data_IF_155083044787
#
_entry.id   IF_155083044787
#
_cell.length_a   1.000
_cell.length_b   1.000
_cell.length_c   1.000
_cell.angle_alpha   90.00
_cell.angle_beta   90.00
_cell.angle_gamma   90.00
#
_symmetry.space_group_name_H-M   'P 1'
#
loop_
_entity.id
_entity.type
_entity.pdbx_description
1 polymer ?
#
# COMPACT_ATOMS: atom_id res chain seq x y z
N UNK A 1 0.29 9.06 -7.27
CA UNK A 1 0.17 9.60 -8.89
C UNK A 1 -0.68 10.22 -8.71
N UNK A 2 -2.44 9.84 -8.26
CA UNK A 2 -3.65 10.74 -8.62
C UNK A 2 -3.77 11.74 -7.94
N UNK A 3 -3.19 12.28 -6.83
CA UNK A 3 -2.96 13.33 -6.28
C UNK A 3 -2.49 14.29 -7.26
N UNK A 4 -0.94 13.84 -7.44
CA UNK A 4 -0.15 14.58 -8.66
C UNK A 4 -0.75 15.01 -9.64
N UNK A 5 -1.50 13.96 -10.28
CA UNK A 5 -2.20 14.14 -11.10
C UNK A 5 -4.24 15.04 -11.04
N UNK A 6 -3.96 15.39 -10.33
CA UNK A 6 -4.91 16.70 -9.97
C UNK A 6 -6.13 15.83 -9.42
N UNK A 7 -6.09 14.78 -8.81
CA UNK A 7 -7.42 13.94 -8.61
C UNK A 7 -7.71 14.34 -6.88
N UNK A 8 -8.78 14.60 -6.42
CA UNK A 8 -9.12 14.08 -5.05
C UNK A 8 -8.90 13.27 -4.72
N UNK A 9 -8.27 12.57 -3.71
CA UNK A 9 -7.69 11.01 -3.68
C UNK A 9 -8.36 10.86 -1.63
N UNK A 10 -8.79 9.91 -1.44
CA UNK A 10 -9.28 9.11 -0.11
C UNK A 10 -8.70 7.68 -0.20
N UNK A 11 -7.70 7.52 0.94
CA UNK A 11 -6.81 6.67 0.88
C UNK A 11 -8.28 5.38 1.88
N UNK A 12 -7.86 4.69 1.96
CA UNK A 12 -9.33 3.56 3.07
C UNK A 12 -8.19 2.45 2.89
N UNK A 13 -8.53 1.88 4.57
CA UNK A 13 -8.28 0.36 4.93
C UNK A 13 -9.54 0.01 5.46
N UNK A 14 -9.54 -1.08 4.50
CA UNK A 14 -10.37 -2.17 5.18
C UNK A 14 -10.62 -2.89 6.51
N UNK A 15 -10.72 -2.77 7.72
CA UNK A 15 -10.68 -3.04 8.80
C UNK A 15 -11.55 -4.59 8.99
N UNK A 16 -11.14 -5.77 8.68
CA UNK A 16 -11.74 -7.14 9.02
C UNK A 16 -12.11 -7.12 10.70
N UNK A 17 -12.73 -6.87 11.06
CA UNK A 17 -13.26 -6.04 12.60
C UNK A 17 -14.41 -7.23 12.95
N UNK A 18 -15.00 -8.83 11.67
CA UNK A 18 -16.23 -9.10 12.41
C UNK A 18 -15.51 -10.40 12.35
N UNK A 19 -16.69 -11.45 12.72
CA UNK A 19 -16.49 -13.04 12.10
C UNK A 19 -15.41 -13.55 13.21
N UNK A 20 -14.93 -14.90 12.99
CA UNK A 20 -14.67 -15.73 14.00
C UNK A 20 -13.29 -15.63 14.18
N UNK A 21 -12.39 -14.71 13.31
CA UNK A 21 -11.11 -14.31 13.27
C UNK A 21 -10.69 -13.62 14.27
N UNK A 22 -11.83 -12.67 14.99
CA UNK A 22 -12.16 -11.95 16.04
C UNK A 22 -12.49 -12.82 17.01
N UNK A 23 -13.19 -13.81 17.00
CA UNK A 23 -13.57 -14.83 18.46
C UNK A 23 -12.07 -15.53 18.87
N UNK A 24 -11.30 -15.79 17.82
CA UNK A 24 -10.55 -16.15 17.91
C UNK A 24 -9.30 -15.07 18.53
N UNK A 25 -8.89 -13.92 17.87
CA UNK A 25 -8.28 -12.86 18.84
C UNK A 25 -8.52 -12.78 20.11
N UNK A 26 -9.92 -12.79 20.50
CA UNK A 26 -10.21 -12.33 22.01
C UNK A 26 -9.88 -13.84 22.77
N UNK A 27 -9.93 -14.94 22.56
CA UNK A 27 -9.38 -16.19 23.30
C UNK A 27 -8.90 -16.07 23.35
N UNK A 28 -7.91 -15.85 22.34
CA UNK A 28 -6.32 -16.23 22.59
C UNK A 28 -5.32 -15.01 23.32
N UNK A 29 -6.26 -13.95 23.36
CA UNK A 29 -6.04 -12.90 24.48
C UNK A 29 -6.29 -13.57 26.09
N UNK A 30 -7.61 -13.88 26.13
CA UNK A 30 -8.03 -14.38 27.45
C UNK A 30 -6.92 -14.92 27.73
N UNK A 31 -6.34 -16.34 27.16
CA UNK A 31 -5.46 -17.35 27.18
C UNK A 31 -4.37 -16.52 28.10
N UNK A 32 -3.80 -15.61 27.06
CA UNK A 32 -2.43 -15.04 27.43
C UNK A 32 -2.80 -14.41 28.42
N UNK A 33 -4.00 -13.75 28.81
CA UNK A 33 -4.06 -12.92 29.70
C UNK A 33 -3.81 -13.54 31.36
N UNK A 34 -4.81 -15.07 30.98
CA UNK A 34 -5.08 -15.91 32.33
C UNK A 34 -3.13 -16.72 32.80
N UNK A 35 -2.36 -16.84 31.93
CA UNK A 35 -1.63 -17.10 32.28
C UNK A 35 -0.35 -16.11 33.03
N UNK A 36 -0.74 -15.15 32.99
CA UNK A 36 -0.22 -13.89 33.65
C UNK A 36 -0.29 -13.95 35.20
N UNK A 37 -1.55 -14.49 35.58
CA UNK A 37 -2.17 -15.06 36.87
C UNK A 37 -1.80 -16.54 37.08
N UNK A 38 -1.22 -17.54 36.26
CA UNK A 38 -0.95 -18.73 36.68
C UNK A 38 -1.78 -19.65 36.36
N UNK A 39 -2.70 -19.07 35.53
CA UNK A 39 -3.54 -20.21 35.03
C UNK A 39 -3.10 -20.53 33.75
N UNK A 40 -3.35 -21.70 33.73
CA UNK A 40 -2.61 -22.44 32.29
C UNK A 40 -3.72 -22.87 31.19
N UNK A 41 -3.80 -22.75 29.61
CA UNK A 41 -4.99 -22.92 29.01
C UNK A 41 -3.62 -23.34 27.82
N UNK A 42 -4.43 -23.97 26.92
CA UNK A 42 -4.03 -24.34 25.51
C UNK A 42 -5.10 -23.30 24.83
N UNK A 43 -3.79 -22.79 23.65
CA UNK A 43 -4.43 -22.17 22.75
C UNK A 43 -4.99 -23.03 22.08
N UNK A 44 -6.09 -23.15 20.67
CA UNK A 44 -6.16 -23.35 19.62
C UNK A 44 -5.78 -23.29 18.68
N UNK A 45 -5.78 -24.27 17.63
CA UNK A 45 -5.02 -24.45 16.36
C UNK A 45 -5.50 -23.03 15.61
N UNK A 46 -6.29 -22.88 15.49
CA UNK A 46 -6.56 -21.52 15.06
C UNK A 46 -6.50 -19.96 15.95
N UNK A 47 -6.29 -20.57 16.55
CA UNK A 47 -5.80 -19.44 17.39
C UNK A 47 -4.13 -18.37 17.36
N UNK A 48 -4.35 -17.01 17.49
CA UNK A 48 -3.19 -16.70 17.92
C UNK A 48 -2.00 -16.75 18.72
N UNK A 49 -0.73 -17.22 18.02
CA UNK A 49 0.48 -17.48 18.84
C UNK A 49 1.49 -16.69 19.21
N UNK A 50 1.10 -15.40 18.18
CA UNK A 50 2.66 -14.46 18.14
C UNK A 50 2.68 -13.64 19.57
N UNK A 51 3.88 -13.32 19.91
CA UNK A 51 4.71 -12.61 20.82
C UNK A 51 3.44 -11.43 21.04
N UNK A 52 2.84 -10.67 20.06
CA UNK A 52 2.16 -9.58 20.09
C UNK A 52 0.89 -9.81 20.93
N UNK A 53 0.29 -11.49 20.77
CA UNK A 53 -0.93 -11.14 22.02
C UNK A 53 -0.42 -11.44 23.29
N UNK A 54 0.88 -11.81 23.52
CA UNK A 54 1.66 -11.57 24.82
C UNK A 54 1.41 -10.07 25.51
N UNK A 55 2.16 -9.12 24.25
CA UNK A 55 2.52 -8.01 24.95
C UNK A 55 0.52 -7.42 25.13
N UNK A 56 -0.29 -7.88 24.17
CA UNK A 56 -1.46 -7.02 24.77
C UNK A 56 -1.65 -7.90 25.88
N UNK A 57 -1.88 -9.24 26.26
CA UNK A 57 -2.02 -9.62 27.30
C UNK A 57 -1.66 -8.56 28.63
N UNK A 58 -0.47 -8.73 29.05
CA UNK A 58 0.63 -7.43 29.72
C UNK A 58 -0.09 -6.25 29.47
N UNK A 59 -0.37 -5.48 28.33
CA UNK A 59 -1.21 -4.10 28.44
C UNK A 59 -2.82 -4.39 28.78
N UNK A 60 -3.68 -5.06 28.80
CA UNK A 60 -4.61 -5.52 30.14
C UNK A 60 -4.30 -5.77 30.83
N UNK A 61 -3.36 -6.44 31.59
CA UNK A 61 -3.66 -6.51 33.54
C UNK A 61 -2.83 -5.24 33.52
N UNK A 62 -1.95 -4.64 33.14
CA UNK A 62 -1.57 -3.11 33.61
C UNK A 62 -2.94 -1.82 33.70
N UNK A 63 -3.94 -2.26 33.07
CA UNK A 63 -5.05 -1.58 32.42
C UNK A 63 -6.29 -1.89 33.91
N UNK A 64 -6.13 -2.93 34.05
CA UNK A 64 -7.66 -3.71 34.48
C UNK A 64 -7.03 -4.97 35.92
N UNK A 65 -5.79 -5.16 35.77
CA UNK A 65 -5.53 -6.07 37.24
C UNK A 65 -6.24 -7.03 36.61
N UNK A 66 -6.85 -7.73 37.58
CA UNK A 66 -7.45 -9.40 38.25
C UNK A 66 -8.77 -9.14 37.66
N UNK A 67 -9.10 -8.17 37.42
CA UNK A 67 -10.54 -7.82 37.42
C UNK A 67 -11.60 -9.13 36.52
N UNK A 68 -11.23 -9.52 35.10
CA UNK A 68 -11.81 -10.52 34.51
C UNK A 68 -10.90 -12.32 34.97
N UNK A 69 -10.33 -12.44 35.74
CA UNK A 69 -10.05 -13.43 36.29
C UNK A 69 -10.75 -14.67 36.21
N UNK A 70 -11.58 -14.22 37.38
CA UNK A 70 -12.47 -15.26 37.62
C UNK A 70 -14.38 -15.81 37.04
N UNK A 71 -14.29 -14.82 36.19
CA UNK A 71 -15.27 -15.17 35.29
C UNK A 71 -14.92 -14.88 33.66
N UNK A 72 -13.65 -14.85 33.12
CA UNK A 72 -12.99 -14.40 31.90
C UNK A 72 -14.29 -14.69 30.80
N UNK A 73 -14.77 -15.41 30.67
CA UNK A 73 -15.61 -16.00 29.62
C UNK A 73 -16.74 -14.82 29.11
N UNK A 74 -17.65 -14.86 30.44
CA UNK A 74 -18.50 -13.44 30.36
C UNK A 74 -17.54 -12.06 29.77
N UNK A 75 -16.34 -11.66 29.45
CA UNK A 75 -15.39 -10.67 29.03
C UNK A 75 -15.27 -11.17 27.76
N UNK A 76 -15.67 -12.22 27.40
CA UNK A 76 -14.99 -12.29 25.87
C UNK A 76 -15.10 -11.07 24.56
N UNK A 77 -15.88 -10.23 25.16
CA UNK A 77 -16.13 -9.45 23.72
C UNK A 77 -15.09 -8.04 24.36
N UNK A 78 -14.98 -7.88 25.44
CA UNK A 78 -14.34 -7.04 26.08
C UNK A 78 -12.89 -7.10 25.83
N UNK A 79 -12.27 -8.94 25.55
CA UNK A 79 -11.03 -8.81 24.96
C UNK A 79 -11.05 -8.47 23.16
N UNK A 80 -11.90 -9.18 22.68
CA UNK A 80 -12.22 -8.67 21.49
C UNK A 80 -11.91 -7.26 21.37
N UNK A 81 -12.69 -6.64 21.73
CA UNK A 81 -12.41 -4.81 21.77
C UNK A 81 -11.46 -4.55 21.84
N UNK A 82 -10.57 -5.04 23.15
CA UNK A 82 -9.36 -4.23 23.80
C UNK A 82 -8.00 -4.79 22.55
N UNK A 83 -8.32 -5.87 22.17
CA UNK A 83 -7.30 -6.44 20.94
C UNK A 83 -7.57 -6.12 20.16
N UNK A 84 -8.75 -5.88 19.63
CA UNK A 84 -8.79 -5.73 17.74
C UNK A 84 -8.31 -3.83 18.14
N UNK A 85 -8.67 -2.96 19.00
CA UNK A 85 -8.34 -1.56 19.18
C UNK A 85 -7.10 -1.61 19.11
N UNK A 86 -6.24 -2.07 19.98
CA UNK A 86 -4.39 -1.81 19.94
C UNK A 86 -3.94 -2.40 18.92
N UNK A 87 -4.38 -3.47 18.27
CA UNK A 87 -3.63 -4.24 16.91
C UNK A 87 -3.88 -3.16 15.93
N UNK A 88 -5.15 -2.69 15.58
CA UNK A 88 -5.30 -0.99 14.95
C UNK A 88 -4.52 -0.68 15.23
N UNK A 89 -4.46 0.07 16.37
CA UNK A 89 -3.58 1.49 16.45
C UNK A 89 -1.64 0.81 16.35
N UNK A 90 -1.86 -0.51 15.93
CA UNK A 90 0.09 -0.65 15.80
C UNK A 90 0.12 -0.75 14.43
N UNK A 91 -0.80 -1.43 13.64
CA UNK A 91 -1.41 -1.21 12.12
C UNK A 91 -1.02 0.20 11.70
N UNK A 92 -1.99 1.25 11.92
CA UNK A 92 -2.05 2.72 12.17
C UNK A 92 -0.23 3.12 12.18
N UNK A 93 -0.03 2.47 13.32
CA UNK A 93 1.86 3.53 13.36
C UNK A 93 2.58 2.61 12.36
N UNK A 94 2.67 1.53 12.04
CA UNK A 94 3.21 0.51 10.99
C UNK A 94 3.48 1.50 10.04
N UNK A 95 2.14 1.38 9.21
CA UNK A 95 1.53 2.21 8.04
C UNK A 95 2.44 3.56 8.17
N UNK A 96 2.33 4.16 9.39
CA UNK A 96 2.73 5.75 9.08
C UNK A 96 4.19 5.72 9.00
N UNK A 97 4.77 4.81 10.10
CA UNK A 97 6.48 4.68 10.08
C UNK A 97 6.46 4.24 8.67
N UNK A 98 6.02 3.70 7.95
CA UNK A 98 6.09 3.25 6.32
C UNK A 98 5.72 4.59 6.08
N UNK A 99 5.41 5.45 6.03
CA UNK A 99 5.00 6.66 5.01
C UNK A 99 3.68 6.26 4.02
N UNK A 100 2.58 5.84 4.71
CA UNK A 100 1.65 5.23 4.12
C UNK A 100 0.15 4.94 5.03
N UNK A 101 0.06 6.37 5.02
CA UNK A 101 -1.40 7.03 5.65
C UNK A 101 -2.50 6.70 5.57
N UNK A 102 -3.78 6.42 5.44
CA UNK A 102 -5.42 6.07 5.59
C UNK A 102 -5.58 7.11 5.77
N UNK A 103 -6.89 7.61 5.06
CA UNK A 103 -7.81 8.84 5.47
C UNK A 103 -8.99 8.00 6.06
N UNK A 104 -9.37 6.96 5.74
CA UNK A 104 -10.45 6.21 5.89
C UNK A 104 -9.62 5.27 6.58
N UNK A 105 -10.60 4.34 8.05
CA UNK A 105 -10.68 2.89 8.08
C UNK A 105 -11.93 2.42 8.49
N UNK A 106 -12.02 1.36 7.55
CA UNK A 106 -14.00 1.35 7.12
C UNK A 106 -13.66 -0.49 8.40
N UNK A 107 -14.63 -0.36 9.42
CA UNK A 107 -14.62 -1.48 9.63
C UNK A 107 -16.08 -2.31 9.47
N UNK A 108 -15.79 -3.74 9.05
CA UNK A 108 -16.82 -4.70 8.59
C UNK A 108 -17.97 -4.67 9.56
N UNK A 109 -17.53 -4.36 10.60
CA UNK A 109 -18.83 -4.77 11.98
C UNK A 109 -19.47 -3.40 11.73
N UNK A 110 -19.10 -2.40 11.62
CA UNK A 110 -20.34 -1.19 11.37
C UNK A 110 -20.96 -1.43 10.05
N UNK A 111 -20.27 -1.55 8.76
CA UNK A 111 -21.36 -1.93 7.21
C UNK A 111 -22.18 -2.80 7.91
N UNK A 112 -21.94 -4.00 8.78
CA UNK A 112 -22.90 -5.18 9.29
C UNK A 112 -24.07 -4.27 9.99
N UNK A 113 -23.86 -3.85 11.40
CA UNK A 113 -24.47 -3.15 12.24
C UNK A 113 -25.53 -1.97 11.76
N UNK A 114 -24.89 -1.33 10.64
CA UNK A 114 -26.14 -0.43 9.68
C UNK A 114 -27.03 -0.98 9.34
N UNK A 115 -27.02 -2.29 8.70
CA UNK A 115 -27.23 -3.39 7.90
C UNK A 115 -27.40 -3.21 6.35
N UNK A 116 -26.43 -2.74 6.08
CA UNK A 116 -26.04 -2.49 4.93
C UNK A 116 -25.90 -3.74 3.68
N UNK A 117 -25.94 -4.73 4.57
CA UNK A 117 -25.53 -5.81 3.96
C UNK A 117 -26.86 -6.97 3.13
N UNK A 118 -28.04 -6.30 4.51
CA UNK A 118 -29.12 -6.80 4.12
C UNK A 118 -29.92 -6.00 3.13
N UNK A 119 -29.62 -4.65 3.06
CA UNK A 119 -29.88 -3.79 2.06
C UNK A 119 -29.55 -4.13 0.93
N UNK A 120 -28.68 -4.51 0.52
CA UNK A 120 -27.56 -4.87 -0.69
C UNK A 120 -28.36 -6.27 -1.06
N UNK A 121 -28.80 -7.10 0.28
CA UNK A 121 -28.92 -8.45 -0.41
C UNK A 121 -30.33 -8.65 -1.21
N UNK A 122 -31.19 -7.17 -0.63
CA UNK A 122 -32.33 -6.86 -1.38
C UNK A 122 -32.56 -6.32 -2.60
N UNK A 123 -31.44 -5.19 -3.03
CA UNK A 123 -31.50 -5.12 -4.12
C UNK A 123 -30.71 -6.03 -5.38
N UNK A 124 -30.34 -6.88 -4.85
CA UNK A 124 -29.71 -8.49 -5.66
C UNK A 124 -30.81 -9.00 -5.71
N UNK A 125 -31.55 -9.34 -5.12
CA UNK A 125 -32.71 -10.20 -5.23
C UNK A 125 -33.18 -10.65 -6.44
N UNK A 126 -33.73 -9.46 -7.43
CA UNK A 126 -34.08 -9.54 -8.78
C UNK A 126 -32.71 -10.44 -9.54
N UNK A 127 -31.30 -10.37 -9.30
CA UNK A 127 -30.45 -11.11 -10.67
C UNK A 127 -30.24 -12.21 -9.67
N UNK A 128 -30.89 -12.97 -8.33
CA UNK A 128 -30.24 -14.23 -7.39
C UNK A 128 -31.23 -15.29 -7.84
N UNK A 129 -31.12 -16.55 -7.52
CA UNK A 129 -32.13 -17.63 -8.07
C UNK A 129 -31.96 -19.01 -6.54
N UNK A 130 -32.40 -19.37 -6.41
CA UNK A 130 -32.46 -20.44 -5.14
C UNK A 130 -31.94 -21.77 -6.32
N UNK A 131 -30.93 -22.43 -5.37
CA UNK A 131 -30.55 -23.82 -5.82
C UNK A 131 -29.65 -24.59 -4.23
N UNK A 132 -30.67 -25.51 -4.25
CA UNK A 132 -29.73 -26.53 -2.88
C UNK A 132 -29.96 -25.97 -1.80
N UNK A 133 -31.35 -24.84 -1.54
CA UNK A 133 -31.38 -24.03 -0.77
C UNK A 133 -30.83 -22.97 -0.22
N UNK A 134 -29.55 -22.62 -1.10
CA UNK A 134 -28.82 -21.49 -1.09
C UNK A 134 -29.21 -20.82 -1.88
N UNK A 135 -29.36 -19.36 -1.90
CA UNK A 135 -29.50 -18.25 -2.96
C UNK A 135 -28.07 -17.85 -3.33
N UNK A 136 -28.02 -17.62 -4.77
CA UNK A 136 -26.97 -17.49 -5.80
C UNK A 136 -27.26 -16.53 -6.44
N UNK A 137 -26.30 -15.30 -6.90
CA UNK A 137 -25.50 -14.47 -7.56
C UNK A 137 -25.69 -14.83 -9.14
N UNK A 138 -26.42 -14.53 -10.09
CA UNK A 138 -26.27 -14.82 -11.67
C UNK A 138 -25.02 -14.09 -12.00
N UNK A 139 -23.67 -14.59 -11.89
CA UNK A 139 -22.73 -13.65 -12.22
C UNK A 139 -21.83 -13.88 -13.60
N UNK A 140 -22.57 -15.14 -13.81
CA UNK A 140 -21.84 -15.69 -15.45
C UNK A 140 -22.09 -14.79 -16.77
N UNK A 141 -23.59 -14.33 -16.25
CA UNK A 141 -23.71 -13.52 -17.41
C UNK A 141 -22.91 -12.08 -17.42
N UNK A 142 -22.41 -11.60 -16.88
CA UNK A 142 -21.24 -10.62 -17.09
C UNK A 142 -19.71 -11.13 -16.83
N UNK A 143 -19.48 -12.48 -17.10
CA UNK A 143 -18.16 -12.67 -17.14
C UNK A 143 -17.39 -13.82 -15.86
N UNK A 144 -18.00 -13.96 -14.91
CA UNK A 144 -17.57 -14.94 -13.88
C UNK A 144 -17.44 -16.25 -14.19
N UNK A 145 -16.63 -17.19 -13.92
CA UNK A 145 -16.47 -18.16 -14.38
C UNK A 145 -17.91 -19.29 -13.61
N UNK A 146 -18.23 -19.35 -12.42
CA UNK A 146 -19.38 -19.43 -12.36
C UNK A 146 -20.20 -18.72 -10.92
N UNK A 147 -22.05 -18.68 -11.48
CA UNK A 147 -22.59 -17.90 -10.42
C UNK A 147 -22.04 -18.02 -8.80
N UNK A 148 -22.43 -17.33 -7.70
CA UNK A 148 -21.89 -17.06 -7.02
C UNK A 148 -23.12 -16.89 -5.49
N UNK A 149 -22.60 -18.18 -4.15
CA UNK A 149 -24.01 -18.25 -3.24
C UNK A 149 -23.42 -16.92 -2.75
N UNK A 150 -24.57 -15.96 -2.60
CA UNK A 150 -24.75 -15.05 -1.43
C UNK A 150 -24.82 -15.74 0.25
N UNK A 151 -26.01 -16.54 0.45
CA UNK A 151 -26.32 -17.10 1.12
C UNK A 151 -26.68 -18.46 1.62
N UNK A 152 -26.07 -19.35 2.09
CA UNK A 152 -25.62 -20.61 2.27
C UNK A 152 -27.38 -21.01 2.38
N UNK A 153 -27.40 -22.37 2.43
CA UNK A 153 -28.26 -23.30 3.36
C UNK A 153 -29.13 -22.62 4.58
N UNK A 154 -27.97 -22.80 4.98
CA UNK A 154 -27.88 -22.55 6.45
C UNK A 154 -28.39 -21.36 7.29
N UNK A 155 -28.88 -20.62 6.46
CA UNK A 155 -28.94 -19.29 6.16
C UNK A 155 -27.61 -18.24 6.32
N UNK A 156 -26.55 -18.41 6.70
CA UNK A 156 -25.38 -17.74 6.20
C UNK A 156 -25.03 -16.93 5.71
N UNK A 157 -24.38 -15.63 5.55
CA UNK A 157 -23.91 -14.93 4.16
C UNK A 157 -22.79 -15.72 3.90
N UNK A 158 -22.23 -16.00 2.80
CA UNK A 158 -20.83 -16.20 2.34
C UNK A 158 -19.72 -14.55 2.46
N UNK A 159 -18.62 -14.61 2.28
CA UNK A 159 -17.81 -13.14 2.42
C UNK A 159 -17.96 -12.52 1.29
N UNK A 160 -18.68 -13.09 0.13
CA UNK A 160 -18.91 -12.35 -0.97
C UNK A 160 -19.71 -10.84 -0.85
N UNK A 161 -21.11 -11.28 0.52
CA UNK A 161 -22.19 -10.32 0.48
C UNK A 161 -21.88 -9.44 1.11
N UNK A 162 -20.56 -9.31 2.18
CA UNK A 162 -20.65 -8.17 3.13
C UNK A 162 -19.17 -7.26 2.08
N UNK A 163 -18.67 -7.61 1.47
CA UNK A 163 -17.75 -7.28 0.44
C UNK A 163 -18.58 -6.39 -0.46
N UNK A 164 -19.66 -7.17 -1.35
CA UNK A 164 -20.40 -6.47 -2.09
C UNK A 164 -21.28 -4.82 -1.55
N UNK A 165 -21.49 -5.49 0.05
CA UNK A 165 -22.01 -4.55 0.65
C UNK A 165 -20.70 -2.77 0.48
N UNK A 166 -19.62 -3.36 0.81
CA UNK A 166 -18.32 -2.31 0.93
C UNK A 166 -18.34 -1.41 0.01
N UNK A 167 -17.81 -2.12 -1.44
CA UNK A 167 -18.31 -1.53 -2.33
C UNK A 167 -19.12 -0.25 -2.78
N UNK A 168 -20.68 -0.76 -2.88
CA UNK A 168 -21.64 0.01 -3.02
C UNK A 168 -21.43 0.66 -1.99
N UNK A 169 -21.42 0.89 -0.60
CA UNK A 169 -21.03 2.18 0.32
C UNK A 169 -20.22 2.98 -0.03
N UNK A 170 -18.82 2.36 -0.85
CA UNK A 170 -18.00 3.33 -1.28
C UNK A 170 -18.76 4.26 -2.82
N UNK A 171 -19.15 3.46 -3.46
CA UNK A 171 -20.26 4.35 -4.47
C UNK A 171 -20.74 5.34 -4.11
N UNK A 172 -21.86 4.65 -3.12
CA UNK A 172 -22.95 5.63 -2.41
C UNK A 172 -22.59 6.85 -1.89
N UNK A 173 -21.20 7.17 -1.42
CA UNK A 173 -20.21 8.02 -0.91
C UNK A 173 -20.07 8.94 -1.91
N UNK A 174 -20.28 8.71 -3.37
CA UNK A 174 -20.23 9.92 -4.81
C UNK A 174 -18.62 9.46 -5.31
N UNK A 175 -17.90 8.41 -4.98
CA UNK A 175 -16.84 8.44 -5.50
C UNK A 175 -16.63 8.02 -7.01
N UNK A 176 -15.91 8.99 -8.00
CA UNK A 176 -15.76 9.05 -9.76
C UNK A 176 -15.30 7.20 -9.78
N UNK A 177 -14.32 6.48 -9.05
CA UNK A 177 -13.63 5.54 -9.27
C UNK A 177 -12.96 5.79 -7.66
N UNK A 178 -13.17 3.75 -7.81
CA UNK A 178 -12.39 2.92 -6.87
C UNK A 178 -11.26 2.48 -7.60
N UNK A 179 -10.55 2.15 -6.68
CA UNK A 179 -9.53 1.53 -7.19
C UNK A 179 -8.90 0.58 -5.92
N UNK A 180 -9.04 -0.83 -5.80
CA UNK A 180 -8.74 -1.91 -4.67
C UNK A 180 -7.14 -2.39 -5.27
N UNK A 181 -6.63 -3.24 -4.43
CA UNK A 181 -5.39 -3.34 -4.18
C UNK A 181 -4.91 -4.63 -3.63
N UNK A 182 -5.46 -5.80 -4.30
CA UNK A 182 -5.39 -7.21 -4.06
C UNK A 182 -4.68 -8.17 -4.47
N UNK A 183 -3.93 -9.22 -3.18
CA UNK A 183 -3.12 -10.17 -3.71
C UNK A 183 -3.53 -10.74 -5.07
N UNK A 184 -2.25 -11.69 -5.44
CA UNK A 184 -2.63 -12.14 -7.09
C UNK A 184 -3.93 -13.25 -6.83
N UNK A 185 -3.96 -13.86 -5.53
CA UNK A 185 -4.65 -15.29 -5.04
C UNK A 185 -6.20 -14.78 -5.00
N UNK A 186 -6.68 -13.20 -5.37
CA UNK A 186 -7.80 -12.73 -5.80
C UNK A 186 -8.20 -12.53 -6.84
N UNK A 187 -7.13 -12.90 -7.95
CA UNK A 187 -7.87 -12.84 -9.09
C UNK A 187 -9.09 -13.28 -9.61
N UNK A 188 -10.13 -14.40 -9.39
CA UNK A 188 -10.97 -15.25 -9.42
C UNK A 188 -12.47 -14.14 -8.94
N UNK A 189 -11.72 -13.14 -8.12
CA UNK A 189 -12.28 -12.63 -7.28
C UNK A 189 -13.50 -11.42 -7.91
N UNK A 190 -12.39 -10.63 -9.11
CA UNK A 190 -12.86 -9.26 -9.56
C UNK A 190 -13.54 -9.60 -10.31
N UNK A 191 -13.83 -10.45 -11.59
CA UNK A 191 -15.37 -10.50 -12.40
C UNK A 191 -16.72 -10.45 -11.19
N UNK A 192 -16.76 -11.39 -10.44
CA UNK A 192 -17.92 -11.62 -9.46
C UNK A 192 -18.22 -10.34 -8.54
N UNK A 193 -17.41 -9.19 -8.30
CA UNK A 193 -17.25 -8.05 -7.68
C UNK A 193 -18.01 -6.87 -8.72
N UNK A 194 -17.05 -7.07 -9.87
CA UNK A 194 -17.97 -5.96 -10.86
C UNK A 194 -19.32 -6.50 -11.44
N UNK A 195 -19.94 -7.85 -11.44
CA UNK A 195 -20.80 -8.23 -11.60
C UNK A 195 -21.91 -7.86 -10.63
N UNK A 196 -21.95 -7.94 -9.74
CA UNK A 196 -22.74 -7.27 -8.02
C UNK A 196 -22.49 -5.55 -8.24
N UNK A 197 -21.32 -5.26 -8.44
CA UNK A 197 -22.04 -3.65 -8.90
C UNK A 197 -22.72 -3.11 -9.64
N UNK A 198 -22.21 -3.69 -11.16
CA UNK A 198 -23.42 -3.69 -12.00
C UNK A 198 -24.89 -3.93 -11.56
N UNK A 199 -25.01 -4.87 -11.05
CA UNK A 199 -26.43 -5.55 -10.62
C UNK A 199 -27.30 -4.07 -9.72
N UNK A 200 -26.26 -3.44 -8.64
CA UNK A 200 -26.95 -2.33 -7.67
C UNK A 200 -26.84 -1.32 -8.93
N UNK A 201 -26.71 -1.24 -10.18
CA UNK A 201 -26.97 0.56 -10.61
C UNK A 201 -25.23 1.16 -11.25
N UNK A 202 -24.23 0.85 -10.59
CA UNK A 202 -22.91 1.08 -10.57
C UNK A 202 -22.23 0.76 -11.96
N UNK A 203 -21.33 1.95 -12.35
CA UNK A 203 -20.39 1.31 -13.72
C UNK A 203 -19.57 0.47 -13.07
N UNK A 204 -19.42 -0.47 -13.92
CA UNK A 204 -18.30 -1.48 -13.50
C UNK A 204 -16.79 -1.40 -13.44
N UNK A 205 -17.07 -0.35 -14.37
CA UNK A 205 -15.31 0.35 -15.47
C UNK A 205 -14.92 1.05 -14.14
N UNK A 206 -15.70 1.68 -13.26
CA UNK A 206 -15.39 2.17 -12.10
C UNK A 206 -14.92 1.94 -10.86
N UNK A 207 -15.09 0.75 -11.37
CA UNK A 207 -14.16 -0.14 -9.94
C UNK A 207 -13.20 -1.02 -10.88
N UNK A 208 -11.84 -0.40 -10.51
CA UNK A 208 -10.53 -0.50 -11.08
C UNK A 208 -9.44 -1.34 -9.71
N UNK A 209 -9.54 -2.76 -10.30
CA UNK A 209 -8.61 -3.79 -9.15
C UNK A 209 -7.33 -4.10 -9.66
N UNK A 210 -5.98 -3.65 -8.84
CA UNK A 210 -5.21 -3.91 -8.95
C UNK A 210 -4.51 -5.12 -8.49
N UNK A 211 -4.05 -6.03 -9.43
CA UNK A 211 -3.69 -7.24 -8.47
C UNK A 211 -1.70 -6.95 -8.15
N UNK A 212 -1.78 -7.37 -7.24
CA UNK A 212 -0.46 -7.60 -6.72
C UNK A 212 0.20 -8.79 -6.54
N UNK A 213 1.34 -9.00 -7.08
CA UNK A 213 2.21 -10.20 -7.29
C UNK A 213 2.85 -10.17 -5.83
N UNK A 214 3.51 -11.69 -4.96
CA UNK A 214 4.35 -11.88 -4.33
C UNK A 214 5.64 -11.75 -4.44
N UNK A 215 6.18 -11.03 -2.84
CA UNK A 215 7.32 -10.24 -2.77
C UNK A 215 8.29 -11.61 -2.09
N UNK A 216 9.29 -11.98 -2.93
CA UNK A 216 10.47 -12.99 -2.53
C UNK A 216 11.32 -11.86 -1.80
N UNK A 217 11.38 -12.17 -0.61
CA UNK A 217 13.40 -11.67 0.02
C UNK A 217 14.28 -12.41 -0.02
N UNK A 218 15.40 -11.64 -0.63
CA UNK A 218 16.98 -12.29 -0.89
C UNK A 218 17.75 -11.59 -0.11
N UNK A 219 18.50 -12.19 0.80
CA UNK A 219 19.29 -12.08 1.47
C UNK A 219 20.73 -12.91 1.46
N UNK A 220 22.28 -12.21 1.29
CA UNK A 220 23.50 -13.13 0.64
C UNK A 220 23.15 -14.38 -0.50
N UNK A 221 22.40 -13.64 -1.36
CA UNK A 221 21.99 -14.61 -2.68
C UNK A 221 20.94 -15.78 -1.94
N UNK A 222 20.25 -15.96 -1.21
CA UNK A 222 19.00 -16.81 -0.77
C UNK A 222 18.28 -16.37 -0.36
N UNK A 223 17.19 -16.97 -0.90
CA UNK A 223 15.44 -16.72 -0.52
C UNK A 223 15.25 -16.57 1.26
N UNK A 224 15.26 -15.07 1.39
CA UNK A 224 15.01 -14.88 3.12
C UNK A 224 14.11 -14.91 3.49
N UNK A 225 12.85 -16.28 4.37
CA UNK A 225 11.61 -16.54 3.94
C UNK A 225 11.65 -16.15 5.56
N UNK A 226 12.16 -16.54 6.88
CA UNK A 226 12.21 -15.93 7.67
C UNK A 226 12.72 -15.08 8.96
N UNK A 227 11.94 -14.19 9.42
CA UNK A 227 12.42 -13.30 10.84
C UNK A 227 13.25 -14.14 12.16
N UNK A 228 14.35 -13.49 12.24
CA UNK A 228 15.21 -13.97 12.73
C UNK A 228 14.63 -14.27 14.76
N UNK A 229 13.88 -12.95 14.68
CA UNK A 229 13.08 -12.58 15.85
C UNK A 229 11.57 -13.66 15.95
N UNK A 230 11.03 -13.32 15.43
CA UNK A 230 9.34 -14.45 15.66
C UNK A 230 9.48 -16.16 15.20
N UNK A 231 10.41 -16.51 14.41
CA UNK A 231 10.35 -17.63 13.45
C UNK A 231 9.00 -17.87 12.27
N UNK A 232 8.45 -16.69 12.34
CA UNK A 232 7.67 -16.16 11.21
C UNK A 232 7.95 -15.58 10.04
N UNK A 233 7.02 -15.10 8.90
CA UNK A 233 7.51 -14.43 8.04
C UNK A 233 7.84 -13.03 8.61
N UNK A 234 9.00 -12.66 7.76
CA UNK A 234 9.33 -10.75 8.01
C UNK A 234 8.17 -10.10 7.95
N UNK A 235 8.36 -9.18 8.94
CA UNK A 235 7.29 -7.84 9.29
C UNK A 235 7.58 -6.64 8.69
N UNK A 236 7.03 -5.95 7.96
CA UNK A 236 7.48 -4.60 7.23
C UNK A 236 8.31 -3.92 8.37
N UNK A 237 8.14 -3.93 9.49
CA UNK A 237 9.04 -3.09 10.64
C UNK A 237 10.24 -3.12 10.11
N UNK A 238 10.48 -5.04 10.02
CA UNK A 238 11.95 -5.40 10.54
C UNK A 238 12.60 -5.22 9.11
N UNK A 239 11.82 -4.99 7.72
CA UNK A 239 12.38 -4.91 6.67
C UNK A 239 12.62 -3.18 6.60
N UNK A 240 12.11 -2.22 7.28
CA UNK A 240 12.20 -1.04 7.08
C UNK A 240 13.41 -0.72 7.69
N UNK A 241 13.51 -1.10 9.25
CA UNK A 241 14.75 -1.69 10.21
C UNK A 241 15.98 -1.77 9.31
N UNK A 242 15.89 -2.98 8.36
CA UNK A 242 17.15 -3.53 7.54
C UNK A 242 17.04 -2.73 6.71
N UNK A 243 16.31 -2.27 5.90
CA UNK A 243 17.31 -1.34 4.61
C UNK A 243 16.37 -0.16 4.72
N UNK A 244 15.69 0.65 5.43
CA UNK A 244 15.62 1.83 5.90
C UNK A 244 13.91 2.56 4.71
N UNK A 245 13.12 3.12 5.59
CA UNK A 245 11.71 2.94 4.37
C UNK A 245 12.34 3.66 2.88
N UNK A 246 13.23 4.72 2.61
CA UNK A 246 13.34 4.96 0.96
C UNK A 246 13.45 3.85 0.20
N UNK A 247 14.70 2.77 0.62
CA UNK A 247 15.17 1.60 -0.04
C UNK A 247 13.48 0.83 -0.04
N UNK A 248 13.16 0.25 1.12
CA UNK A 248 11.90 -0.48 1.04
C UNK A 248 11.11 0.04 -0.01
N UNK A 249 10.76 1.33 -0.21
CA UNK A 249 9.10 1.83 -0.60
C UNK A 249 9.50 1.84 -2.47
N UNK A 250 10.87 2.32 -2.63
CA UNK A 250 11.41 2.69 -3.82
C UNK A 250 11.49 1.26 -4.57
N UNK A 251 11.84 -0.26 -3.96
CA UNK A 251 12.01 -1.27 -4.50
C UNK A 251 10.63 -1.60 -4.66
N UNK A 252 9.37 -2.03 -3.77
CA UNK A 252 8.32 -2.21 -3.79
C UNK A 252 7.45 -1.49 -5.06
N UNK A 253 8.11 -0.09 -5.53
CA UNK A 253 7.01 0.20 -6.83
C UNK A 253 8.23 0.28 -7.51
N UNK A 254 9.46 -0.87 -7.47
CA UNK A 254 10.06 -0.52 -9.14
C UNK A 254 9.89 -1.22 -10.53
N UNK A 255 8.77 -2.39 -9.85
CA UNK A 255 8.28 -3.37 -10.77
C UNK A 255 6.75 -2.53 -11.13
N UNK A 256 6.23 -3.90 -12.35
CA UNK A 256 4.53 -3.27 -12.19
C UNK A 256 4.10 -4.62 -11.31
N UNK A 257 3.00 -4.09 -10.48
CA UNK A 257 2.13 -5.54 -9.63
C UNK A 257 2.06 -6.72 -9.84
N UNK A 258 1.81 -6.90 -11.20
CA UNK A 258 1.18 -8.13 -11.66
C UNK A 258 2.58 -9.17 -11.98
N UNK A 259 4.29 -8.40 -11.85
CA UNK A 259 5.41 -8.65 -11.58
C UNK A 259 5.51 -9.26 -10.59
N UNK A 260 6.11 -10.60 -10.53
CA UNK A 260 7.23 -11.26 -9.19
C UNK A 260 8.07 -10.35 -9.11
N UNK A 261 8.41 -9.83 -7.60
CA UNK A 261 9.73 -8.68 -7.23
C UNK A 261 10.31 -10.08 -6.51
N UNK A 262 10.99 -9.96 -6.64
CA UNK A 262 12.77 -10.60 -5.77
C UNK A 262 13.30 -9.46 -5.30
N UNK A 263 12.90 -9.03 -4.28
CA UNK A 263 13.90 -8.06 -3.15
C UNK A 263 15.26 -8.23 -2.60
N UNK A 264 15.75 -7.96 -3.10
CA UNK A 264 17.53 -7.61 -2.71
C UNK A 264 17.37 -6.90 -1.87
N UNK A 265 17.73 -7.71 0.01
CA UNK A 265 18.18 -6.69 0.65
C UNK A 265 19.86 -6.38 0.74
N UNK A 266 20.65 -6.89 0.25
CA UNK A 266 21.74 -6.36 0.49
C UNK A 266 22.16 -5.60 -0.74
N UNK A 267 21.27 -5.52 -1.78
CA UNK A 267 21.47 -4.48 -2.99
C UNK A 267 20.95 -3.03 -2.21
N UNK A 268 19.71 -3.59 -1.55
CA UNK A 268 18.71 -2.27 -1.40
C UNK A 268 19.76 -1.59 0.25
N UNK A 269 21.30 -1.94 0.52
CA UNK A 269 21.98 -1.32 1.55
C UNK A 269 23.27 -1.13 0.96
N UNK A 270 23.28 -1.10 -0.31
CA UNK A 270 24.79 -1.00 -0.96
C UNK A 270 24.67 0.29 -1.40
N UNK A 271 25.85 1.27 -0.66
CA UNK A 271 26.36 2.97 -0.57
C UNK A 271 26.83 3.42 -2.47
N UNK A 272 26.51 2.68 -3.38
CA UNK A 272 27.22 2.96 -4.66
C UNK A 272 25.60 3.02 -5.72
N UNK A 273 26.56 3.23 -7.00
CA UNK A 273 25.74 3.72 -8.03
C UNK A 273 24.99 2.47 -8.51
N UNK A 274 25.35 0.92 -8.47
CA UNK A 274 24.54 -0.11 -8.34
C UNK A 274 22.47 -0.49 -7.58
N UNK A 275 22.70 0.69 -6.48
CA UNK A 275 21.74 0.56 -5.58
C UNK A 275 20.96 2.23 -6.38
N UNK A 276 19.47 1.66 -7.03
CA UNK A 276 18.90 2.90 -7.61
C UNK A 276 18.64 3.88 -6.28
N UNK A 277 18.23 3.69 -5.80
CA UNK A 277 18.15 4.76 -4.39
C UNK A 277 19.19 5.55 -4.11
N UNK A 278 20.18 4.91 -3.58
CA UNK A 278 21.36 5.46 -3.41
C UNK A 278 21.66 6.58 -4.53
N UNK A 279 21.42 5.98 -6.12
CA UNK A 279 22.06 6.66 -7.20
C UNK A 279 21.12 7.76 -7.10
N UNK A 280 19.73 7.81 -6.82
CA UNK A 280 19.11 8.98 -7.20
C UNK A 280 19.11 9.99 -6.05
N UNK A 281 19.58 9.76 -4.80
CA UNK A 281 19.51 10.38 -3.53
C UNK A 281 20.88 11.11 -3.83
N UNK A 282 22.24 10.67 -4.06
CA UNK A 282 23.57 10.70 -4.30
C UNK A 282 23.43 11.90 -5.70
N UNK A 283 22.80 11.79 -6.78
CA UNK A 283 22.48 12.88 -7.27
C UNK A 283 21.75 13.87 -7.23
N UNK A 284 20.51 13.90 -6.30
CA UNK A 284 19.64 15.15 -5.82
C UNK A 284 20.95 15.87 -4.82
N UNK A 285 21.85 15.49 -4.06
CA UNK A 285 22.89 16.20 -3.03
C UNK A 285 23.74 16.61 -3.72
N UNK A 286 24.42 16.37 -4.84
CA UNK A 286 24.92 16.79 -5.95
C UNK A 286 24.23 18.01 -6.34
N UNK A 287 23.38 18.14 -6.68
CA UNK A 287 22.42 19.18 -7.63
C UNK A 287 22.60 20.15 -6.53
N UNK A 288 22.40 19.39 -5.51
CA UNK A 288 21.83 20.73 -3.83
C UNK A 288 23.19 21.39 -3.79
N UNK A 289 24.69 20.85 -3.62
CA UNK A 289 25.91 21.15 -3.70
C UNK A 289 26.21 21.69 -4.86
N UNK A 290 25.69 21.53 -6.11
CA UNK A 290 26.03 22.48 -7.85
C UNK A 290 25.55 24.16 -7.02
N UNK A 291 24.13 24.03 -6.70
CA UNK A 291 23.43 25.37 -6.37
C UNK A 291 23.31 25.80 -5.46
N UNK A 292 23.92 25.43 -4.01
CA UNK A 292 25.02 26.46 -3.20
C UNK A 292 25.81 26.78 -3.58
N UNK A 293 26.75 26.56 -4.51
CA UNK A 293 28.52 27.01 -4.74
C UNK A 293 28.05 27.89 -6.34
N UNK A 294 26.99 28.01 -6.56
CA UNK A 294 26.62 28.48 -7.65
C UNK A 294 25.69 30.03 -7.41
N UNK A 295 25.73 30.23 -6.43
CA UNK A 295 25.13 31.29 -5.98
C UNK A 295 25.89 32.63 -5.93
N UNK A 296 26.92 33.03 -6.91
CA UNK A 296 28.01 33.80 -7.45
C UNK A 296 27.18 34.10 -9.15
N UNK A 297 26.51 33.52 -9.14
CA UNK A 297 25.92 33.53 -10.93
C UNK A 297 24.32 33.71 -10.34
N UNK A 298 24.05 34.32 -9.87
CA UNK A 298 22.44 34.52 -9.79
C UNK A 298 22.39 36.19 -10.22
N UNK A 299 21.09 36.76 -10.88
CA UNK A 299 20.38 35.34 -10.62
C UNK A 299 20.29 34.28 -12.36
N UNK A 300 19.72 33.30 -12.13
CA UNK A 300 19.45 32.02 -13.09
C UNK A 300 18.85 32.85 -14.30
N UNK A 301 19.57 32.40 -15.41
CA UNK A 301 18.86 32.78 -16.87
C UNK A 301 18.31 31.13 -16.99
N UNK A 302 16.91 31.24 -17.25
CA UNK A 302 15.69 30.24 -17.74
C UNK A 302 15.59 30.32 -18.90
N UNK A 303 16.14 30.85 -19.70
CA UNK A 303 16.28 31.27 -21.32
C UNK A 303 16.65 30.24 -21.94
N UNK A 304 17.46 29.32 -21.78
CA UNK A 304 18.26 28.08 -22.29
C UNK A 304 18.82 28.21 -23.68
N UNK A 305 18.52 29.73 -23.92
CA UNK A 305 19.01 30.30 -25.69
C UNK A 305 20.87 29.83 -25.77
N UNK A 306 21.28 29.60 -25.04
CA UNK A 306 22.58 29.27 -24.50
C UNK A 306 23.00 27.43 -24.74
N UNK A 307 21.88 26.71 -24.09
CA UNK A 307 22.16 25.04 -23.99
C UNK A 307 22.67 24.65 -25.15
N UNK A 308 23.05 24.35 -25.69
CA UNK A 308 23.55 23.53 -27.18
C UNK A 308 24.12 22.19 -27.24
N UNK A 309 24.38 21.78 -25.93
CA UNK A 309 25.34 19.91 -26.19
C UNK A 309 24.08 19.43 -25.60
N UNK A 310 24.52 17.75 -26.56
CA UNK A 310 23.95 17.09 -26.80
C UNK A 310 23.36 16.78 -25.19
N UNK A 311 23.95 16.63 -23.83
CA UNK A 311 23.35 15.86 -22.87
C UNK A 311 22.70 17.33 -21.86
N UNK A 312 22.71 18.78 -22.46
CA UNK A 312 21.57 20.04 -22.16
C UNK A 312 20.42 19.39 -23.12
N UNK A 313 20.17 19.28 -23.92
CA UNK A 313 18.77 19.16 -24.83
C UNK A 313 18.27 17.22 -24.30
N UNK A 314 19.04 16.72 -23.97
CA UNK A 314 18.51 15.44 -23.23
C UNK A 314 18.09 15.83 -22.28
N UNK A 315 17.83 16.44 -21.23
CA UNK A 315 17.91 16.56 -19.63
C UNK A 315 16.49 17.02 -20.44
N UNK A 316 16.65 18.21 -20.99
CA UNK A 316 15.16 19.34 -21.31
C UNK A 316 14.10 18.60 -21.93
N UNK A 317 14.31 17.83 -22.79
CA UNK A 317 13.21 16.60 -23.34
C UNK A 317 12.78 15.61 -22.10
N UNK A 318 13.75 15.30 -21.10
CA UNK A 318 13.54 14.47 -20.01
C UNK A 318 12.56 15.58 -18.80
N UNK A 319 13.30 16.34 -19.08
CA UNK A 319 12.43 17.52 -17.55
C UNK A 319 10.99 18.08 -18.73
N UNK A 320 10.86 17.92 -19.66
CA UNK A 320 9.72 18.58 -20.61
C UNK A 320 8.74 16.87 -20.71
N UNK A 321 9.15 16.00 -20.43
CA UNK A 321 8.44 14.72 -20.31
C UNK A 321 7.84 13.76 -19.20
N UNK A 322 8.18 15.07 -18.05
CA UNK A 322 7.73 14.85 -16.28
C UNK A 322 6.07 14.52 -16.15
N UNK A 323 5.55 15.77 -16.95
CA UNK A 323 3.89 15.47 -16.40
C UNK A 323 3.46 14.51 -17.15
N UNK A 324 3.88 13.99 -18.55
CA UNK A 324 3.31 13.23 -19.70
C UNK A 324 3.40 11.84 -18.62
N UNK A 325 4.84 11.59 -17.89
CA UNK A 325 5.26 10.26 -17.56
C UNK A 325 4.00 10.31 -16.06
N UNK A 326 3.66 11.30 -15.68
CA UNK A 326 3.05 11.47 -14.12
C UNK A 326 1.64 10.62 -14.78
N UNK A 327 1.03 11.37 -15.87
CA UNK A 327 -0.14 11.12 -16.06
C UNK A 327 -0.38 9.90 -17.07
N UNK A 328 0.32 8.96 -17.51
CA UNK A 328 0.36 7.89 -18.13
C UNK A 328 0.80 6.94 -17.21
N UNK A 329 1.47 7.22 -15.82
CA UNK A 329 1.62 6.58 -14.83
C UNK A 329 0.26 6.37 -13.94
N UNK A 330 -0.33 7.22 -13.96
CA UNK A 330 -1.65 7.17 -13.42
C UNK A 330 -2.54 6.47 -14.08
N UNK A 331 -3.04 6.98 -15.40
CA UNK A 331 -3.73 6.33 -16.28
C UNK A 331 -3.94 4.66 -16.23
N UNK A 332 -2.54 4.29 -16.30
CA UNK A 332 -1.92 2.59 -16.35
C UNK A 332 -2.06 1.83 -14.85
N UNK A 333 -2.49 2.87 -13.94
CA UNK A 333 -1.88 2.43 -12.35
C UNK A 333 -0.73 1.72 -12.29
N UNK A 334 0.04 2.27 -12.58
CA UNK A 334 1.52 1.73 -12.83
C UNK A 334 3.03 2.80 -12.47
N UNK A 335 3.26 2.76 -10.97
CA UNK A 335 4.50 3.83 -10.15
C UNK A 335 5.22 3.32 -10.72
N UNK A 336 5.90 2.06 -11.08
CA UNK A 336 7.11 1.48 -11.34
C UNK A 336 7.82 2.46 -12.84
N UNK A 337 6.83 3.59 -13.65
CA UNK A 337 7.08 4.38 -14.67
C UNK A 337 7.79 6.02 -13.91
N UNK A 338 7.53 5.96 -12.45
CA UNK A 338 7.91 7.13 -11.67
C UNK A 338 9.20 6.46 -11.50
N UNK A 339 9.50 5.67 -10.91
CA UNK A 339 11.50 4.88 -10.46
C UNK A 339 12.14 4.70 -11.96
N UNK A 340 11.63 4.03 -12.81
CA UNK A 340 12.28 4.37 -13.86
C UNK A 340 12.50 5.53 -14.79
N UNK A 341 11.74 6.36 -14.39
CA UNK A 341 11.92 8.04 -15.00
C UNK A 341 12.85 8.94 -14.20
N UNK A 342 13.19 8.09 -12.69
CA UNK A 342 13.98 8.74 -11.91
C UNK A 342 15.19 8.40 -11.95
N UNK A 343 15.21 6.85 -12.56
CA UNK A 343 16.65 6.46 -12.72
C UNK A 343 17.12 7.18 -14.06
N UNK A 344 16.15 7.24 -15.32
CA UNK A 344 16.55 7.80 -16.61
C UNK A 344 17.27 9.52 -16.47
N UNK A 345 16.47 10.05 -15.25
CA UNK A 345 16.66 11.89 -15.07
C UNK A 345 18.14 11.58 -13.97
N UNK A 346 18.25 10.79 -13.17
CA UNK A 346 19.45 10.70 -12.72
C UNK A 346 20.75 10.34 -13.53
N UNK A 347 20.23 9.31 -14.40
CA UNK A 347 21.49 9.23 -15.38
C UNK A 347 22.00 10.48 -16.57
N UNK A 348 21.16 11.01 -16.95
CA UNK A 348 20.91 12.13 -17.68
C UNK A 348 22.27 12.97 -17.11
N UNK A 349 21.50 13.01 -15.63
CA UNK A 349 21.95 14.41 -14.90
C UNK A 349 23.55 14.24 -14.85
N UNK A 350 23.49 13.04 -14.23
CA UNK A 350 25.61 12.97 -13.86
C UNK A 350 26.40 12.67 -15.49
N UNK A 351 25.55 12.39 -16.74
CA UNK A 351 25.71 12.40 -17.81
C UNK A 351 26.14 13.56 -18.46
N UNK A 352 25.42 14.94 -17.94
CA UNK A 352 25.58 16.17 -18.19
C UNK A 352 26.80 16.74 -17.48
N UNK A 353 26.61 16.53 -15.81
CA UNK A 353 27.66 16.76 -14.80
C UNK A 353 29.27 16.63 -15.39
N UNK A 354 29.44 15.39 -15.91
CA UNK A 354 30.68 14.81 -16.27
C UNK A 354 30.72 15.41 -17.64
N UNK A 355 29.88 16.05 -18.84
CA UNK A 355 30.42 16.71 -19.85
C UNK A 355 30.27 18.22 -19.95
N UNK A 356 29.47 18.79 -19.11
CA UNK A 356 29.36 20.25 -19.18
C UNK A 356 29.97 20.87 -17.64
N UNK A 357 30.76 21.75 -17.64
CA UNK A 357 31.09 22.70 -16.84
C UNK A 357 30.32 23.25 -16.34
N UNK A 358 29.50 23.28 -15.28
CA UNK A 358 27.93 23.82 -14.66
C UNK A 358 28.30 25.78 -14.13
N UNK A 359 29.33 25.23 -13.94
CA UNK A 359 30.08 26.85 -13.07
C UNK A 359 31.68 27.28 -13.38
N UNK A 360 31.46 28.49 -14.51
CA UNK A 360 32.56 28.45 -15.19
C UNK A 360 32.81 29.95 -15.21
N UNK A 361 33.18 30.20 -14.45
CA UNK A 361 33.72 32.25 -14.31
C UNK A 361 34.47 32.66 -15.81
N UNK A 362 34.52 32.13 -16.97
CA UNK A 362 34.94 32.27 -18.16
C UNK A 362 33.54 32.41 -18.87
N UNK A 363 32.39 31.82 -18.75
CA UNK A 363 31.45 32.02 -19.52
C UNK A 363 29.83 32.20 -18.67
N UNK A 364 30.26 33.08 -18.00
CA UNK A 364 29.00 33.91 -17.17
C UNK A 364 27.79 33.51 -17.65
N UNK A 365 27.35 34.04 -18.69
CA UNK A 365 26.04 33.68 -19.05
C UNK A 365 25.60 32.44 -19.27
N UNK A 366 26.65 31.43 -20.07
CA UNK A 366 25.99 30.46 -19.71
C UNK A 366 26.09 29.49 -18.58
N UNK A 367 27.17 30.13 -17.60
CA UNK A 367 27.01 29.23 -16.12
C UNK A 367 25.41 29.71 -15.73
N UNK A 368 24.84 30.81 -15.80
CA UNK A 368 23.40 31.13 -15.43
C UNK A 368 22.89 30.52 -16.20
N UNK A 369 22.69 29.72 -17.38
CA UNK A 369 21.50 28.61 -17.90
C UNK A 369 21.63 27.67 -17.46
N UNK A 370 22.69 26.88 -17.20
CA UNK A 370 23.16 25.67 -16.63
C UNK A 370 22.91 25.15 -15.00
N UNK A 371 22.94 26.81 -14.28
CA UNK A 371 22.34 27.00 -13.03
C UNK A 371 20.91 26.72 -13.05
N UNK A 372 20.27 27.29 -13.74
CA UNK A 372 18.89 27.29 -14.11
C UNK A 372 18.32 25.74 -14.67
N UNK A 373 19.07 24.85 -15.33
CA UNK A 373 18.85 23.76 -15.73
C UNK A 373 19.15 23.16 -14.16
N UNK A 374 20.08 23.02 -13.88
CA UNK A 374 20.17 22.48 -12.22
C UNK A 374 19.35 22.39 -11.65
N UNK A 375 19.01 23.74 -11.35
CA UNK A 375 17.61 24.00 -10.57
C UNK A 375 15.74 23.19 -10.75
N UNK A 376 15.99 23.02 -12.54
CA UNK A 376 14.71 22.33 -12.91
C UNK A 376 14.88 20.73 -12.08
N UNK A 377 15.75 20.59 -12.60
CA UNK A 377 16.52 18.94 -12.49
C UNK A 377 16.03 18.56 -10.98
N UNK A 378 16.70 19.73 -9.74
CA UNK A 378 16.48 19.54 -8.52
C UNK A 378 15.24 19.23 -8.24
N UNK A 379 14.25 20.52 -9.21
CA UNK A 379 13.18 20.17 -8.31
C UNK A 379 11.93 18.92 -8.77
N UNK A 380 12.71 18.30 -10.02
CA UNK A 380 12.05 17.05 -10.55
C UNK A 380 12.06 16.31 -10.19
N UNK A 381 13.81 15.78 -9.27
CA UNK A 381 14.03 14.58 -9.08
C UNK A 381 13.78 15.05 -7.23
N UNK A 382 13.40 16.06 -6.81
CA UNK A 382 13.02 15.91 -5.40
C UNK A 382 11.58 15.33 -5.45
#
# INVERSE_FOLDING_TARGET
>A
LYKKAGYYVTREYYVNDAGVQMDHLAESLMVRYLELFGEKRELGENDYHGPEIIELAKLLKDEIGDSYVKDPESHLEEFKKFGGKHLLERIKKDLHEFRVDQDVYSSEKAIRDRGDVEKVLEKLKPYCYEQDGALWLNTTKDGDDKDRVLVKSDGHYTYLLPDIAYHNDKFERGFDLLIDLFGADHHGYVARLKSSQNDLGHNPDHLVVSLVQMVRLFKNGEEFKMSKRTGNAITMKELVEEVGVDAARYFFVSRSGNSHLDFDIDLAKKLGSENPVYYAQYTHARLCGILKNGERFLPMDITGSLLSTESEKNLLILLKSYPDVILTATKENEPYKITNYVHDLATAINEFYTKCRVLDDSAVALSKQRLGLVSACEIVLK
#
